data_IF_120832846240
#
_entry.id   IF_120832846240
#
_cell.length_a   1.000
_cell.length_b   1.000
_cell.length_c   1.000
_cell.angle_alpha   90.00
_cell.angle_beta   90.00
_cell.angle_gamma   90.00
#
_symmetry.space_group_name_H-M   'P 1'
#
loop_
_entity.id
_entity.type
_entity.pdbx_description
1 polymer ?
#
# COMPACT_ATOMS: atom_id res chain seq x y z
N UNK A 1 -4.94 -1.99 35.35
CA UNK A 1 -3.83 -1.82 34.16
C UNK A 1 -4.51 -1.42 33.11
N UNK A 2 -4.03 0.37 32.77
CA UNK A 2 -4.94 0.14 30.92
C UNK A 2 -3.68 -0.94 30.12
N UNK A 3 -4.20 -1.16 29.09
CA UNK A 3 -3.64 -1.92 28.20
C UNK A 3 -3.32 -0.58 27.39
N UNK A 4 -2.76 -0.05 26.61
CA UNK A 4 -2.39 0.90 26.18
C UNK A 4 -2.31 0.22 24.88
N UNK A 5 -3.11 -0.51 23.62
CA UNK A 5 -3.32 -0.74 22.70
C UNK A 5 -2.63 -0.60 21.24
N UNK A 6 -1.34 -0.13 20.78
CA UNK A 6 -0.51 0.57 20.35
C UNK A 6 -1.15 0.24 19.23
N UNK A 7 -1.53 0.87 18.83
CA UNK A 7 -1.78 0.85 17.10
C UNK A 7 -0.90 1.03 16.20
N UNK A 8 0.12 0.31 15.93
CA UNK A 8 0.66 0.66 15.22
C UNK A 8 0.51 0.83 13.84
N UNK A 9 0.45 2.57 13.63
CA UNK A 9 0.11 3.05 11.87
C UNK A 9 1.29 2.50 11.39
N UNK A 10 0.89 1.38 10.51
CA UNK A 10 1.71 0.72 9.66
C UNK A 10 1.34 1.06 8.39
N UNK A 11 2.31 2.35 8.19
CA UNK A 11 2.23 3.58 7.23
C UNK A 11 2.04 2.83 5.74
N UNK A 12 0.77 3.07 4.81
CA UNK A 12 -0.36 2.93 4.02
C UNK A 12 0.76 3.02 3.04
N UNK A 13 1.25 2.11 2.36
CA UNK A 13 1.61 1.97 1.02
C UNK A 13 0.75 2.90 -0.20
N UNK A 14 1.12 3.58 -0.93
CA UNK A 14 0.72 4.16 -2.43
C UNK A 14 0.82 4.20 -3.28
N UNK A 15 0.14 3.98 -4.36
CA UNK A 15 0.48 3.60 -5.61
C UNK A 15 0.59 5.43 -6.86
N UNK A 16 2.34 5.55 -7.32
CA UNK A 16 3.08 6.93 -7.53
C UNK A 16 1.81 7.10 -8.65
N UNK A 17 1.49 5.89 -9.62
CA UNK A 17 0.45 6.94 -10.77
C UNK A 17 -0.58 7.38 -10.09
N UNK A 18 -1.50 6.77 -9.02
CA UNK A 18 -2.62 6.43 -8.86
C UNK A 18 -3.04 7.26 -7.43
N UNK A 19 -2.40 7.06 -6.68
CA UNK A 19 -2.67 8.09 -5.29
C UNK A 19 -3.27 6.51 -4.63
N UNK A 20 -3.52 5.49 -5.00
CA UNK A 20 -4.48 4.38 -4.43
C UNK A 20 -3.02 3.37 -3.28
N UNK A 21 -4.10 2.99 -2.28
CA UNK A 21 -3.57 2.66 -1.61
C UNK A 21 -3.73 0.67 -1.58
N UNK A 22 -1.79 1.14 -2.13
CA UNK A 22 -1.54 -0.61 -2.38
C UNK A 22 -1.83 -1.56 -0.85
N UNK A 23 -2.30 -1.98 -0.95
CA UNK A 23 -2.80 -3.53 -0.43
C UNK A 23 -2.41 -4.98 -0.62
N UNK A 24 -1.95 -4.88 -1.59
CA UNK A 24 -1.88 -6.19 -2.21
C UNK A 24 -0.20 -6.21 -2.18
N UNK A 25 0.14 -5.43 -2.62
CA UNK A 25 2.03 -5.58 -2.26
C UNK A 25 2.64 -4.64 -1.38
N UNK A 26 2.09 -4.95 0.22
CA UNK A 26 2.95 -3.92 0.79
C UNK A 26 4.13 -4.04 1.04
N UNK A 27 4.91 -5.32 1.35
CA UNK A 27 6.03 -6.09 1.57
C UNK A 27 6.77 -5.28 -0.01
N UNK A 28 6.20 -5.57 -1.31
CA UNK A 28 7.08 -5.30 -2.24
C UNK A 28 7.93 -3.95 -2.40
N UNK A 29 8.64 -3.50 -3.46
CA UNK A 29 10.02 -2.21 -3.34
C UNK A 29 8.84 -1.65 -4.65
N UNK A 30 7.71 -2.35 -5.20
CA UNK A 30 6.71 -1.63 -6.47
C UNK A 30 5.73 -0.29 -6.07
N UNK A 31 6.12 0.59 -6.14
CA UNK A 31 4.96 1.47 -5.91
C UNK A 31 4.17 1.73 -6.29
N UNK A 32 3.25 1.22 -7.59
CA UNK A 32 2.58 0.45 -8.72
C UNK A 32 1.16 -0.46 -8.23
N UNK A 33 -0.06 -0.18 -7.79
CA UNK A 33 -1.02 -1.25 -7.64
C UNK A 33 -0.79 -2.02 -9.07
N UNK A 34 -1.77 -2.92 -8.98
CA UNK A 34 -2.47 -3.78 -10.08
C UNK A 34 -2.97 -3.18 -11.73
N UNK A 35 -4.10 -2.57 -10.58
CA UNK A 35 -4.87 -1.51 -12.03
C UNK A 35 -3.87 -0.78 -12.82
N UNK A 36 -3.11 -0.30 -12.07
CA UNK A 36 -1.82 0.58 -12.96
C UNK A 36 -0.72 -0.16 -13.46
N UNK A 37 -0.45 -1.49 -13.39
CA UNK A 37 0.89 -2.27 -14.06
C UNK A 37 0.02 -2.76 -15.12
N UNK A 38 -1.32 -3.40 -15.20
CA UNK A 38 -2.16 -4.03 -15.80
C UNK A 38 -2.30 -2.98 -17.08
N UNK A 39 -2.64 -2.07 -17.10
CA UNK A 39 -3.24 -0.63 -18.02
C UNK A 39 -1.60 -0.65 -18.54
N UNK A 40 0.07 -0.61 -17.90
CA UNK A 40 0.76 -0.68 -18.42
C UNK A 40 1.79 -2.00 -19.80
N UNK A 41 0.91 -3.06 -19.36
CA UNK A 41 1.42 -4.15 -19.97
C UNK A 41 0.61 -4.77 -21.18
N UNK A 42 -0.01 -3.81 -21.51
CA UNK A 42 -1.02 -3.97 -23.15
C UNK A 42 0.08 -3.07 -24.34
#
# INVERSE_FOLDING_TARGET
MKTTTNTIKRHKKECCECGAEIKEQRESIIYECERCMTQKAE
#
